data_IF_815076047980
#
_entry.id   IF_815076047980
#
_cell.length_a   1.000
_cell.length_b   1.000
_cell.length_c   1.000
_cell.angle_alpha   90.00
_cell.angle_beta   90.00
_cell.angle_gamma   90.00
#
_symmetry.space_group_name_H-M   'P 1'
#
loop_
_entity.id
_entity.type
_entity.pdbx_description
1 polymer ?
#
# COMPACT_ATOMS: atom_id res chain seq x y z
N UNK A 1 -41.83 26.31 -28.06
CA UNK A 1 -43.76 26.00 -28.36
C UNK A 1 -43.95 24.41 -27.90
N UNK A 2 -44.54 23.95 -26.76
CA UNK A 2 -45.17 22.68 -27.06
C UNK A 2 -46.60 23.76 -26.36
N UNK A 3 -47.53 23.08 -26.76
CA UNK A 3 -48.94 23.15 -27.18
C UNK A 3 -49.48 24.00 -25.55
N UNK A 4 -49.45 23.31 -24.28
CA UNK A 4 -49.38 22.98 -22.92
C UNK A 4 -48.18 23.57 -22.35
N UNK A 5 -48.13 25.19 -22.13
CA UNK A 5 -46.66 25.65 -21.48
C UNK A 5 -47.16 25.40 -19.92
N UNK A 6 -47.13 24.49 -19.39
CA UNK A 6 -46.93 24.15 -18.09
C UNK A 6 -45.81 24.36 -17.41
N UNK A 7 -44.97 25.26 -16.90
CA UNK A 7 -44.11 25.47 -16.08
C UNK A 7 -44.45 24.80 -14.62
N UNK A 8 -43.79 23.83 -14.35
CA UNK A 8 -43.96 23.00 -12.84
C UNK A 8 -43.41 24.16 -11.98
N UNK A 9 -43.99 24.77 -11.00
CA UNK A 9 -43.49 25.96 -9.81
C UNK A 9 -42.94 24.66 -8.75
N UNK A 10 -43.11 23.74 -8.97
CA UNK A 10 -42.75 22.67 -7.89
C UNK A 10 -41.09 23.23 -7.51
N UNK A 11 -40.68 23.48 -6.47
CA UNK A 11 -39.13 23.23 -5.74
C UNK A 11 -38.12 21.98 -5.84
N UNK A 12 -39.00 21.26 -5.82
CA UNK A 12 -37.97 19.70 -6.05
C UNK A 12 -37.66 19.62 -7.44
N UNK A 13 -38.54 20.30 -8.38
CA UNK A 13 -37.49 20.29 -9.65
C UNK A 13 -37.39 21.25 -10.34
N UNK A 14 -36.83 22.31 -9.47
CA UNK A 14 -36.29 23.39 -10.09
C UNK A 14 -34.82 23.17 -10.33
N UNK A 15 -34.51 23.22 -11.85
CA UNK A 15 -32.94 23.14 -12.55
C UNK A 15 -31.94 23.89 -11.26
N UNK A 16 -32.23 24.29 -10.39
CA UNK A 16 -31.11 24.68 -9.25
C UNK A 16 -30.55 23.03 -8.27
N UNK A 17 -31.92 22.53 -7.88
CA UNK A 17 -31.46 21.00 -7.09
C UNK A 17 -30.72 20.05 -8.16
N UNK A 18 -31.20 20.46 -9.20
CA UNK A 18 -30.22 19.65 -10.55
C UNK A 18 -29.20 19.95 -11.41
N UNK A 19 -28.36 21.16 -10.87
CA UNK A 19 -27.20 21.65 -11.07
C UNK A 19 -26.58 20.97 -9.85
N UNK A 20 -26.53 20.13 -9.99
CA UNK A 20 -25.27 18.76 -9.71
C UNK A 20 -24.31 19.30 -9.44
N UNK A 21 -23.54 19.59 -8.54
CA UNK A 21 -22.21 20.47 -7.61
C UNK A 21 -21.23 18.96 -8.41
N UNK A 22 -21.15 19.16 -9.61
CA UNK A 22 -19.77 18.84 -9.89
C UNK A 22 -18.90 19.74 -10.05
N UNK A 23 -18.72 19.84 -8.78
CA UNK A 23 -17.07 20.49 -8.22
C UNK A 23 -16.34 19.66 -8.79
N UNK A 24 -16.21 18.78 -9.99
CA UNK A 24 -14.82 18.64 -10.49
C UNK A 24 -13.97 19.49 -10.14
N UNK A 25 -13.36 19.44 -9.46
CA UNK A 25 -12.11 20.25 -8.71
C UNK A 25 -11.52 20.36 -10.47
N UNK A 26 -11.46 21.56 -10.88
CA UNK A 26 -10.85 22.26 -12.24
C UNK A 26 -9.07 21.45 -12.12
N UNK A 27 -8.61 21.69 -11.08
CA UNK A 27 -7.35 20.86 -11.36
C UNK A 27 -7.23 19.58 -11.21
N UNK A 28 -6.31 18.90 -12.29
CA UNK A 28 -6.20 17.91 -12.77
C UNK A 28 -5.49 17.12 -11.43
N UNK A 29 -5.09 15.94 -11.80
CA UNK A 29 -4.31 15.24 -10.66
C UNK A 29 -3.03 15.36 -11.57
N UNK A 30 -1.75 15.69 -10.40
CA UNK A 30 -0.46 15.97 -10.46
C UNK A 30 0.02 14.89 -9.86
N UNK A 31 1.81 14.57 -10.55
CA UNK A 31 2.75 13.98 -9.97
C UNK A 31 3.36 14.16 -8.67
N UNK A 32 3.52 16.30 -8.73
CA UNK A 32 3.65 16.83 -7.11
C UNK A 32 2.85 16.24 -6.28
N UNK A 33 1.54 16.44 -6.53
CA UNK A 33 0.34 16.12 -5.54
C UNK A 33 0.29 14.73 -4.99
N UNK A 34 0.65 13.95 -5.57
CA UNK A 34 0.69 12.41 -5.32
C UNK A 34 2.03 12.31 -4.31
N UNK A 35 3.04 12.86 -5.06
CA UNK A 35 4.49 13.24 -4.31
C UNK A 35 4.38 12.97 -2.43
N UNK A 36 3.35 14.30 -2.58
CA UNK A 36 3.34 15.35 -0.96
C UNK A 36 2.57 14.37 -0.09
N UNK A 37 1.65 14.05 -1.10
CA UNK A 37 0.15 13.28 0.09
C UNK A 37 1.50 11.66 0.63
N UNK A 38 2.27 10.94 -0.63
CA UNK A 38 3.04 9.61 -0.55
C UNK A 38 3.61 9.83 1.23
N UNK A 39 4.26 11.27 0.58
CA UNK A 39 5.18 11.83 2.24
C UNK A 39 4.61 12.01 3.01
N UNK A 40 3.61 12.37 3.07
CA UNK A 40 2.21 12.59 4.16
C UNK A 40 1.90 11.43 4.80
N UNK A 41 1.58 10.75 4.14
CA UNK A 41 0.99 9.35 4.63
C UNK A 41 2.41 8.36 5.20
N UNK A 42 3.28 8.50 4.30
CA UNK A 42 4.74 8.02 4.94
C UNK A 42 4.77 8.52 6.37
N UNK A 43 4.77 9.80 6.78
CA UNK A 43 5.08 10.45 8.16
C UNK A 43 4.23 9.89 9.08
N UNK A 44 2.97 9.87 8.55
CA UNK A 44 2.12 9.42 9.21
C UNK A 44 2.10 7.74 9.81
N UNK A 45 2.79 6.67 9.04
CA UNK A 45 3.25 5.33 9.40
C UNK A 45 4.10 5.14 10.10
N UNK A 46 4.95 6.17 9.59
CA UNK A 46 6.48 6.33 11.06
C UNK A 46 6.01 6.89 12.16
N UNK A 47 4.85 8.02 12.33
CA UNK A 47 4.56 8.59 13.48
C UNK A 47 3.82 7.05 14.87
N UNK A 48 3.43 6.63 13.82
CA UNK A 48 2.58 5.30 14.81
C UNK A 48 3.31 4.16 14.68
N UNK A 49 4.28 4.01 14.23
CA UNK A 49 4.97 2.86 14.39
C UNK A 49 6.19 3.28 15.33
N UNK A 50 6.62 4.55 15.53
CA UNK A 50 7.60 5.45 16.32
C UNK A 50 6.69 5.12 17.88
N UNK A 51 5.67 5.18 17.62
CA UNK A 51 4.53 4.93 18.78
C UNK A 51 4.41 3.62 19.42
N UNK A 52 4.29 2.77 18.61
CA UNK A 52 4.16 1.50 18.81
C UNK A 52 5.68 0.96 19.35
N UNK A 53 7.03 1.13 18.87
CA UNK A 53 8.04 0.90 19.34
C UNK A 53 8.09 1.58 20.94
N UNK A 54 7.73 2.69 21.29
CA UNK A 54 8.08 4.05 22.26
C UNK A 54 6.90 2.80 23.68
N UNK A 55 5.69 2.19 23.40
CA UNK A 55 5.33 1.37 24.23
C UNK A 55 5.56 -0.46 24.40
N UNK A 56 6.29 -0.36 23.11
CA UNK A 56 6.82 -2.21 22.75
C UNK A 56 7.95 -1.72 24.29
N UNK A 57 8.96 -0.73 23.96
CA UNK A 57 10.27 -0.59 25.19
C UNK A 57 9.59 0.03 26.69
N UNK A 58 8.47 0.55 26.74
CA UNK A 58 7.90 0.67 28.26
C UNK A 58 7.09 -0.50 28.41
N UNK A 59 7.38 -1.85 28.09
CA UNK A 59 6.83 -2.59 28.39
C UNK A 59 5.37 -3.41 28.21
N UNK A 60 4.65 -2.52 27.35
CA UNK A 60 3.34 -2.44 27.19
C UNK A 60 3.14 -4.37 25.85
N UNK A 61 2.46 -4.94 26.07
CA UNK A 61 1.94 -6.12 25.13
C UNK A 61 1.32 -5.09 23.75
N UNK A 62 2.00 -4.80 23.16
CA UNK A 62 2.19 -4.34 21.59
C UNK A 62 1.03 -5.30 20.67
N UNK A 63 0.93 -6.86 20.90
CA UNK A 63 0.43 -7.40 20.25
C UNK A 63 -0.74 -7.17 19.74
N UNK A 64 -1.63 -6.45 20.58
CA UNK A 64 -3.27 -6.18 20.61
C UNK A 64 -3.35 -4.97 19.81
N UNK A 65 -2.27 -4.21 19.43
CA UNK A 65 -2.37 -2.54 18.71
C UNK A 65 -1.71 -3.06 17.30
N UNK A 66 -1.03 -4.38 17.07
CA UNK A 66 -0.56 -4.63 15.82
C UNK A 66 -1.35 -5.65 15.16
N UNK A 67 -2.83 -6.70 16.03
CA UNK A 67 -3.69 -7.11 15.58
C UNK A 67 -4.82 -5.93 15.02
N UNK A 68 -5.14 -4.56 15.92
CA UNK A 68 -6.29 -3.99 15.42
C UNK A 68 -5.30 -3.41 14.39
N UNK A 69 -4.21 -2.96 14.24
CA UNK A 69 -3.59 -2.40 13.26
C UNK A 69 -3.90 -3.05 11.56
N UNK A 70 -3.64 -4.21 11.85
CA UNK A 70 -3.93 -5.14 10.54
C UNK A 70 -5.24 -5.46 10.53
N UNK A 71 -6.29 -5.43 10.97
CA UNK A 71 -7.49 -5.85 10.78
C UNK A 71 -8.17 -4.54 9.95
N UNK A 72 -7.66 -3.17 10.68
CA UNK A 72 -8.21 -1.72 10.29
C UNK A 72 -7.48 -1.58 9.19
N UNK A 73 -6.49 -2.03 9.08
CA UNK A 73 -5.82 -1.57 7.27
C UNK A 73 -6.33 -2.65 6.38
N UNK A 74 -6.64 -3.98 6.42
CA UNK A 74 -7.32 -5.11 5.45
C UNK A 74 -8.76 -3.92 5.27
N UNK A 75 -9.42 -3.86 6.16
CA UNK A 75 -10.86 -3.08 6.10
C UNK A 75 -10.81 -1.83 5.08
N UNK A 76 -9.91 -1.30 5.76
CA UNK A 76 -10.15 0.21 5.15
C UNK A 76 -9.59 -0.32 3.48
N UNK A 77 -8.75 -0.94 3.02
CA UNK A 77 -7.95 -1.18 1.89
C UNK A 77 -8.79 -1.90 1.09
N UNK A 78 -9.52 -2.88 1.93
CA UNK A 78 -10.84 -3.51 1.05
C UNK A 78 -12.12 -2.34 0.31
N UNK A 79 -12.53 -1.58 1.41
CA UNK A 79 -13.47 -0.45 0.77
C UNK A 79 -12.83 0.57 0.16
N UNK A 80 -11.95 0.79 0.47
CA UNK A 80 -11.23 1.94 -0.80
C UNK A 80 -11.36 0.84 -2.41
N UNK A 81 -11.14 -0.14 -2.59
CA UNK A 81 -11.19 -1.25 -3.75
C UNK A 81 -12.44 -1.37 -4.21
N UNK A 82 -13.86 -1.17 -3.32
CA UNK A 82 -14.84 -1.01 -3.65
C UNK A 82 -15.46 0.26 -4.25
N UNK A 83 -14.81 1.33 -3.38
CA UNK A 83 -15.75 2.76 -3.07
C UNK A 83 -14.27 3.70 -3.42
N UNK A 84 -13.68 3.64 -4.58
CA UNK A 84 -12.49 4.74 -4.76
C UNK A 84 -12.66 6.00 -4.48
N UNK A 85 -14.02 6.55 -4.30
CA UNK A 85 -13.73 7.94 -3.79
C UNK A 85 -13.69 7.94 -2.14
N UNK A 86 -13.69 7.10 -1.28
CA UNK A 86 -13.35 7.10 -0.28
C UNK A 86 -11.94 7.38 0.28
N UNK A 87 -11.09 6.76 -0.23
CA UNK A 87 -9.81 7.35 -0.84
C UNK A 87 -9.18 8.24 0.09
N UNK A 88 -10.10 9.40 0.06
CA UNK A 88 -9.41 10.76 0.75
C UNK A 88 -9.64 10.73 2.05
N UNK A 89 -10.50 10.05 2.52
CA UNK A 89 -10.88 10.00 3.97
C UNK A 89 -10.02 8.94 4.79
N UNK A 90 -10.13 7.56 4.27
CA UNK A 90 -9.68 6.17 4.42
C UNK A 90 -7.93 6.18 4.42
N UNK A 91 -7.40 6.98 3.50
CA UNK A 91 -6.27 6.62 3.04
C UNK A 91 -5.34 7.08 4.56
N UNK A 92 -5.70 8.40 5.07
CA UNK A 92 -5.05 8.64 7.01
C UNK A 92 -4.92 7.14 7.72
N UNK A 93 -6.46 7.00 7.94
CA UNK A 93 -6.48 6.02 8.59
C UNK A 93 -5.90 4.45 8.75
N UNK A 94 -5.76 4.51 7.21
CA UNK A 94 -5.27 3.39 6.53
C UNK A 94 -3.66 3.38 7.02
N UNK A 95 -3.26 4.04 7.14
CA UNK A 95 -2.01 4.83 7.04
C UNK A 95 -1.53 4.52 8.07
N UNK A 96 -2.51 5.06 9.45
CA UNK A 96 -2.15 5.17 10.90
C UNK A 96 -1.93 3.68 11.23
N UNK A 97 -2.72 2.68 10.95
CA UNK A 97 -3.10 1.43 11.25
C UNK A 97 -1.92 0.76 10.45
N UNK A 98 -1.48 1.07 9.28
CA UNK A 98 -0.80 0.10 8.86
C UNK A 98 0.69 0.64 9.73
N UNK A 99 0.55 2.01 10.41
CA UNK A 99 1.93 1.78 10.85
C UNK A 99 2.17 1.43 12.51
N UNK A 100 0.79 1.28 13.00
CA UNK A 100 0.90 0.08 13.93
C UNK A 100 0.89 -1.20 13.70
N UNK A 101 0.81 -1.88 12.83
CA UNK A 101 1.20 -3.04 12.22
C UNK A 101 2.35 -3.50 12.21
N UNK A 102 3.02 -2.66 11.21
CA UNK A 102 4.16 -2.31 10.82
C UNK A 102 5.10 -2.21 12.05
N UNK A 103 4.75 -1.32 12.91
CA UNK A 103 5.75 -0.46 14.16
C UNK A 103 5.70 -2.36 14.79
N UNK A 104 4.50 -3.11 15.49
CA UNK A 104 4.99 -3.88 16.33
C UNK A 104 5.45 -5.27 15.66
N UNK A 105 5.36 -5.39 14.31
CA UNK A 105 6.24 -6.79 13.47
C UNK A 105 7.70 -6.34 13.59
N UNK A 106 7.91 -5.12 13.31
CA UNK A 106 9.26 -4.46 13.87
C UNK A 106 10.06 -4.61 14.75
N UNK A 107 8.78 -4.26 16.13
CA UNK A 107 9.46 -4.50 17.70
C UNK A 107 9.98 -5.83 17.93
N UNK A 108 8.67 -7.08 17.42
CA UNK A 108 8.95 -8.12 17.71
C UNK A 108 10.37 -8.88 16.72
N UNK A 109 10.58 -8.17 15.43
CA UNK A 109 11.65 -8.70 15.09
C UNK A 109 13.18 -7.85 15.91
N UNK A 110 12.77 -6.55 16.31
CA UNK A 110 13.70 -6.09 17.04
C UNK A 110 14.36 -6.77 18.61
N UNK A 111 13.28 -7.82 19.27
CA UNK A 111 13.69 -8.06 20.11
C UNK A 111 14.73 -9.55 19.82
N UNK A 112 14.68 -9.64 18.50
CA UNK A 112 15.52 -11.17 18.31
C UNK A 112 16.48 -10.58 17.36
N UNK A 113 16.80 -9.27 16.79
CA UNK A 113 17.92 -9.27 15.67
C UNK A 113 17.50 -7.16 16.05
N UNK A 114 18.17 -6.53 16.86
CA UNK A 114 17.95 -5.20 17.42
C UNK A 114 18.28 -4.20 15.85
N UNK A 115 19.30 -4.10 15.09
CA UNK A 115 19.58 -2.99 13.81
C UNK A 115 18.56 -3.58 12.79
N UNK A 116 18.42 -4.74 12.70
CA UNK A 116 17.47 -5.31 11.38
C UNK A 116 16.17 -4.44 10.81
N UNK A 117 15.63 -4.09 11.54
CA UNK A 117 14.07 -3.30 11.55
C UNK A 117 14.60 -1.82 10.59
N UNK A 118 15.86 -1.13 11.31
CA UNK A 118 16.04 0.14 10.80
C UNK A 118 16.67 -0.28 9.69
N UNK A 119 17.61 -1.23 9.61
CA UNK A 119 18.35 -1.32 7.99
C UNK A 119 17.50 -1.91 6.75
N UNK A 120 16.06 -2.60 7.11
CA UNK A 120 15.16 -2.96 6.25
C UNK A 120 14.76 -1.70 5.34
N UNK A 121 14.17 -0.30 6.75
CA UNK A 121 13.85 0.92 6.25
C UNK A 121 14.69 1.25 5.41
N UNK A 122 15.89 1.69 5.84
CA UNK A 122 16.76 1.82 4.51
C UNK A 122 16.85 1.21 3.24
N UNK A 123 17.14 -0.07 2.87
CA UNK A 123 17.48 -0.79 2.18
C UNK A 123 15.93 -0.64 1.60
N UNK A 124 14.09 -0.51 1.96
CA UNK A 124 13.34 -0.09 1.22
C UNK A 124 13.61 1.73 0.57
N UNK A 125 13.88 1.86 1.26
CA UNK A 125 13.87 3.83 0.76
C UNK A 125 14.90 3.53 -0.19
N UNK A 126 16.22 2.90 -0.34
CA UNK A 126 17.37 2.86 -1.37
C UNK A 126 16.49 2.77 -2.87
N UNK A 127 15.99 1.37 -2.15
CA UNK A 127 15.36 0.81 -3.51
C UNK A 127 14.17 1.65 -4.24
N UNK A 128 13.10 1.85 -3.37
CA UNK A 128 12.50 3.17 -3.78
C UNK A 128 13.08 4.24 -4.93
N UNK A 129 14.11 4.37 -4.23
CA UNK A 129 14.60 5.62 -5.18
C UNK A 129 15.44 5.50 -6.59
N UNK A 130 16.16 4.17 -6.14
CA UNK A 130 16.67 3.62 -7.27
C UNK A 130 15.59 3.31 -8.67
N UNK A 131 14.13 2.93 -8.12
CA UNK A 131 13.24 2.14 -8.80
C UNK A 131 12.53 3.65 -9.59
N UNK A 132 12.92 4.49 -8.53
CA UNK A 132 12.08 5.95 -8.99
C UNK A 132 12.97 6.44 -10.28
N UNK A 133 14.21 6.10 -10.21
CA UNK A 133 15.20 7.05 -11.14
C UNK A 133 15.17 6.20 -12.29
N UNK A 134 15.72 5.30 -12.06
CA UNK A 134 15.75 4.07 -13.27
C UNK A 134 14.04 4.19 -14.17
N UNK A 135 12.98 4.78 -13.41
CA UNK A 135 11.60 5.00 -14.60
C UNK A 135 11.55 5.96 -15.39
N UNK A 136 12.14 6.91 -14.00
CA UNK A 136 12.28 8.61 -14.71
C UNK A 136 13.07 8.76 -15.80
N UNK A 137 14.20 8.14 -15.95
CA UNK A 137 15.16 8.48 -16.74
C UNK A 137 15.07 7.06 -18.01
N UNK A 138 13.74 6.51 -17.98
CA UNK A 138 13.32 5.61 -18.85
C UNK A 138 14.15 4.42 -19.62
N UNK A 139 15.06 4.32 -17.73
CA UNK A 139 16.19 3.34 -18.88
C UNK A 139 15.60 1.89 -18.88
N UNK A 140 14.49 2.04 -17.95
CA UNK A 140 13.43 0.89 -17.98
C UNK A 140 11.90 1.27 -18.69
N UNK A 141 11.51 0.67 -20.08
CA UNK A 141 10.05 0.86 -20.70
C UNK A 141 9.63 -0.54 -20.23
N UNK A 142 8.43 -0.17 -19.41
CA UNK A 142 7.27 -0.93 -19.08
C UNK A 142 6.24 -1.05 -20.40
N UNK A 143 6.78 -2.44 -21.12
CA UNK A 143 5.90 -2.91 -21.95
C UNK A 143 4.57 -3.79 -21.27
N UNK A 144 3.45 -3.82 -22.11
CA UNK A 144 2.62 -4.80 -22.10
C UNK A 144 2.78 -6.01 -21.19
N UNK A 145 3.84 -6.80 -22.08
CA UNK A 145 4.71 -8.36 -21.89
C UNK A 145 5.05 -8.50 -19.78
N UNK A 146 5.71 -7.20 -20.10
CA UNK A 146 6.45 -7.15 -18.68
C UNK A 146 5.48 -6.75 -17.37
N UNK A 147 4.52 -6.28 -17.66
CA UNK A 147 3.70 -5.64 -17.18
C UNK A 147 2.24 -6.83 -16.97
N UNK A 148 2.28 -8.15 -17.87
CA UNK A 148 1.21 -8.89 -17.66
C UNK A 148 2.40 -10.00 -17.03
N UNK A 149 3.79 -10.19 -16.92
CA UNK A 149 4.21 -10.93 -15.93
C UNK A 149 4.15 -10.64 -14.50
N UNK A 150 4.68 -8.96 -14.23
CA UNK A 150 4.77 -8.76 -13.03
C UNK A 150 2.87 -9.16 -12.15
N UNK A 151 2.57 -8.39 -12.96
CA UNK A 151 0.98 -8.41 -12.62
C UNK A 151 0.46 -10.00 -11.84
N UNK A 152 0.91 -11.41 -12.89
CA UNK A 152 0.81 -12.56 -12.82
C UNK A 152 1.29 -12.93 -11.33
N UNK A 153 2.94 -12.60 -11.69
CA UNK A 153 4.11 -13.14 -10.46
C UNK A 153 3.50 -12.36 -8.70
N UNK A 154 2.69 -10.99 -8.99
CA UNK A 154 2.02 -10.03 -7.87
C UNK A 154 1.35 -11.42 -7.04
N UNK A 155 0.09 -11.85 -8.48
CA UNK A 155 -1.46 -12.31 -7.92
C UNK A 155 -0.70 -13.74 -7.17
N UNK A 156 0.44 -14.62 -8.03
CA UNK A 156 0.78 -15.59 -7.88
C UNK A 156 1.41 -15.97 -6.12
N UNK A 157 1.83 -15.24 -6.27
CA UNK A 157 2.81 -14.84 -4.71
C UNK A 157 1.78 -14.48 -3.68
N UNK A 158 0.80 -13.66 -4.14
CA UNK A 158 -0.26 -13.26 -2.77
C UNK A 158 -1.48 -14.50 -2.85
N UNK A 159 -1.71 -15.21 -3.78
CA UNK A 159 -1.97 -16.24 -3.93
C UNK A 159 -1.58 -17.88 -2.65
N UNK A 160 -0.14 -17.67 -2.66
CA UNK A 160 0.72 -18.16 -2.60
C UNK A 160 0.55 -17.75 -0.51
N UNK A 161 0.38 -16.67 -0.47
CA UNK A 161 0.32 -16.19 0.98
C UNK A 161 -0.80 -16.56 1.54
N UNK A 162 -2.22 -16.55 0.25
CA UNK A 162 -3.84 -16.62 1.23
C UNK A 162 -3.86 -18.18 1.67
N UNK A 163 -3.55 -18.90 0.69
CA UNK A 163 -3.38 -20.52 0.93
C UNK A 163 -2.06 -21.07 2.47
N UNK A 164 -1.38 -20.48 2.46
CA UNK A 164 -0.64 -20.17 3.25
C UNK A 164 -1.31 -19.55 5.13
N UNK A 165 -2.29 -18.60 4.88
CA UNK A 165 -3.46 -18.39 6.13
C UNK A 165 -4.60 -19.14 6.47
N UNK A 166 -5.04 -19.87 5.35
CA UNK A 166 -6.23 -21.00 5.38
C UNK A 166 -5.33 -22.16 5.64
N UNK A 167 -4.23 -22.36 5.43
CA UNK A 167 -3.68 -23.47 6.31
C UNK A 167 -3.26 -23.28 7.52
N UNK A 168 -2.61 -22.04 7.95
CA UNK A 168 -2.64 -21.97 9.89
C UNK A 168 -3.96 -22.03 10.31
N UNK A 169 -5.02 -21.27 9.59
CA UNK A 169 -6.60 -21.41 10.34
C UNK A 169 -6.88 -22.27 10.59
N UNK A 170 -6.30 -23.86 10.06
CA UNK A 170 -6.29 -25.49 10.06
C UNK A 170 -5.53 -26.03 11.30
N UNK A 171 -4.48 -25.14 11.79
CA UNK A 171 -3.60 -25.64 12.35
C UNK A 171 -2.74 -26.49 11.82
N UNK A 172 -2.35 -26.19 10.31
CA UNK A 172 -1.45 -27.52 9.92
C UNK A 172 -0.18 -26.30 9.77
N UNK A 173 1.00 -26.03 10.32
CA UNK A 173 2.42 -26.00 10.14
C UNK A 173 2.55 -26.08 8.89
N UNK A 174 3.10 -25.31 7.99
CA UNK A 174 3.50 -25.08 6.54
C UNK A 174 5.20 -24.56 6.61
N UNK A 175 6.00 -25.12 7.51
CA UNK A 175 7.71 -24.34 7.47
C UNK A 175 7.79 -24.09 6.57
N UNK A 176 7.88 -24.55 4.95
CA UNK A 176 8.21 -24.31 3.90
C UNK A 176 7.63 -22.51 3.28
N UNK A 177 6.76 -22.36 3.83
CA UNK A 177 6.68 -20.52 3.96
C UNK A 177 6.72 -19.50 5.02
N UNK A 178 6.94 -20.08 6.14
CA UNK A 178 7.16 -18.97 7.56
C UNK A 178 8.46 -19.49 8.43
N UNK A 179 9.48 -20.92 7.52
CA UNK A 179 10.38 -20.87 7.72
C UNK A 179 11.91 -21.05 7.74
N UNK A 180 12.87 -20.97 7.73
CA UNK A 180 14.52 -20.80 6.95
C UNK A 180 15.24 -21.92 6.49
N UNK A 181 14.23 -22.85 5.44
CA UNK A 181 14.73 -23.58 4.70
C UNK A 181 14.82 -22.81 3.26
N UNK A 182 16.22 -23.12 2.39
CA UNK A 182 16.23 -22.69 1.25
C UNK A 182 15.32 -22.11 0.36
N UNK A 183 14.53 -23.17 0.01
CA UNK A 183 13.26 -22.59 -0.39
C UNK A 183 12.43 -21.55 -0.09
N UNK A 184 11.95 -20.97 1.17
CA UNK A 184 11.52 -20.67 1.67
C UNK A 184 12.70 -18.65 2.07
N UNK A 185 13.85 -19.20 1.23
CA UNK A 185 14.82 -18.31 1.49
C UNK A 185 14.62 -17.73 -0.01
N UNK A 186 14.70 -19.25 -0.64
CA UNK A 186 14.67 -18.24 -2.78
C UNK A 186 13.22 -17.87 -2.78
N UNK A 187 11.71 -17.96 -2.24
CA UNK A 187 10.72 -17.61 -2.35
C UNK A 187 10.86 -16.17 -2.21
N UNK A 188 10.83 -15.77 -0.51
CA UNK A 188 11.57 -14.39 -0.33
C UNK A 188 12.20 -13.57 -0.90
N UNK A 189 13.31 -13.83 -1.72
CA UNK A 189 14.22 -12.95 -2.86
C UNK A 189 13.43 -13.08 -3.96
N UNK A 190 12.60 -13.82 -4.68
CA UNK A 190 11.59 -14.06 -5.61
C UNK A 190 10.51 -12.58 -5.34
N UNK A 191 10.06 -13.02 -4.14
CA UNK A 191 9.00 -11.63 -4.10
C UNK A 191 9.39 -10.60 -3.47
N UNK A 192 10.81 -10.38 -2.92
CA UNK A 192 11.10 -8.60 -2.69
C UNK A 192 11.37 -8.23 -4.04
N UNK A 193 12.03 -9.13 -5.33
CA UNK A 193 12.42 -8.27 -6.86
C UNK A 193 10.86 -8.04 -7.12
N UNK A 194 9.66 -9.21 -7.06
CA UNK A 194 8.72 -9.05 -7.80
C UNK A 194 7.98 -7.57 -7.19
N UNK A 195 8.42 -7.18 -5.78
CA UNK A 195 7.74 -6.14 -4.67
C UNK A 195 8.43 -4.96 -5.05
N UNK A 196 9.55 -5.05 -5.75
CA UNK A 196 9.97 -3.72 -6.22
C UNK A 196 9.97 -3.73 -7.92
N UNK A 197 10.12 -4.30 -8.64
CA UNK A 197 9.08 -3.89 -10.01
C UNK A 197 7.37 -3.44 -10.05
N UNK A 198 7.28 -4.03 -8.92
CA UNK A 198 5.82 -3.61 -8.87
C UNK A 198 5.83 -2.12 -9.09
N UNK A 199 6.32 -1.37 -8.13
CA UNK A 199 6.88 0.14 -8.24
C UNK A 199 7.07 0.95 -9.28
N UNK A 200 7.67 0.40 -10.39
CA UNK A 200 7.98 0.25 -11.86
C UNK A 200 6.43 0.61 -12.61
N UNK A 201 5.53 -0.70 -12.09
CA UNK A 201 4.23 -0.40 -12.74
C UNK A 201 3.48 0.59 -12.26
N UNK A 202 3.25 0.60 -10.58
CA UNK A 202 3.00 1.92 -9.67
C UNK A 202 2.99 3.52 -10.76
N UNK A 203 4.34 3.62 -10.59
CA UNK A 203 5.07 4.74 -11.95
C UNK A 203 4.41 4.81 -12.92
N UNK A 204 4.59 3.79 -13.79
CA UNK A 204 3.61 4.11 -14.71
C UNK A 204 2.23 3.87 -15.01
N UNK A 205 1.45 3.59 -14.05
CA UNK A 205 0.27 3.65 -14.11
C UNK A 205 0.01 5.37 -13.91
N UNK A 206 0.89 5.79 -12.71
CA UNK A 206 0.63 7.02 -12.30
C UNK A 206 0.64 8.03 -13.61
N UNK A 207 2.02 8.08 -14.15
CA UNK A 207 1.98 8.78 -15.19
C UNK A 207 1.30 9.02 -16.40
N UNK A 208 0.77 7.93 -16.35
CA UNK A 208 -0.37 7.85 -17.64
C UNK A 208 -1.54 8.14 -17.34
N UNK A 209 -1.94 8.85 -16.22
CA UNK A 209 -3.14 9.04 -15.58
C UNK A 209 -3.26 10.24 -15.31
N UNK A 210 -2.07 11.16 -14.72
CA UNK A 210 -1.87 12.38 -14.60
C UNK A 210 -2.39 13.16 -15.96
N UNK A 211 -2.95 14.31 -15.92
CA UNK A 211 -3.37 15.09 -16.27
C UNK A 211 -4.86 14.71 -17.10
N UNK A 212 -5.33 13.42 -16.82
CA UNK A 212 -6.66 12.94 -17.05
C UNK A 212 -7.72 12.76 -16.29
N UNK A 213 -7.40 12.58 -15.01
CA UNK A 213 -8.18 12.29 -13.66
C UNK A 213 -8.36 13.42 -13.21
N UNK A 214 -9.76 13.88 -12.24
CA UNK A 214 -9.79 14.55 -11.44
C UNK A 214 -8.50 14.78 -10.24
N UNK A 215 -8.22 15.85 -9.30
CA UNK A 215 -6.87 15.53 -8.44
C UNK A 215 -7.23 14.86 -7.35
N UNK A 216 -8.75 14.60 -7.15
CA UNK A 216 -9.44 13.34 -6.21
C UNK A 216 -8.41 11.90 -6.18
N UNK A 217 -8.50 11.78 -7.64
CA UNK A 217 -7.92 10.62 -7.67
C UNK A 217 -6.42 10.20 -7.06
N UNK A 218 -5.50 11.52 -7.10
CA UNK A 218 -4.59 11.61 -6.21
C UNK A 218 -3.71 10.69 -5.08
N UNK A 219 -4.95 10.74 -4.35
CA UNK A 219 -5.61 9.62 -2.81
C UNK A 219 -5.32 8.51 -3.42
N UNK A 220 -6.07 7.77 -4.29
CA UNK A 220 -5.90 6.39 -4.78
C UNK A 220 -4.68 5.96 -5.12
N UNK A 221 -3.99 6.81 -6.01
CA UNK A 221 -2.96 6.59 -6.51
C UNK A 221 -1.77 6.39 -5.25
N UNK A 222 -1.99 7.31 -4.70
CA UNK A 222 -0.97 7.12 -3.61
C UNK A 222 -1.48 6.34 -2.15
N UNK A 223 -2.55 5.52 -2.32
CA UNK A 223 -2.59 4.43 -1.68
C UNK A 223 -2.51 2.89 -2.10
N UNK A 224 -2.31 3.28 -3.62
CA UNK A 224 -1.59 2.28 -4.66
C UNK A 224 -0.18 1.99 -4.35
N UNK A 225 0.56 3.04 -4.43
CA UNK A 225 1.77 3.26 -3.73
C UNK A 225 2.31 3.19 -2.69
N UNK A 226 1.33 3.12 -2.06
CA UNK A 226 1.94 3.06 0.01
C UNK A 226 1.67 1.27 0.02
N UNK A 227 0.46 0.93 -0.51
CA UNK A 227 0.39 -0.79 -0.79
C UNK A 227 1.70 -1.38 -0.87
N UNK A 228 2.58 -1.22 -1.96
CA UNK A 228 3.54 -1.90 -2.59
C UNK A 228 4.76 -1.45 -2.00
N UNK A 229 4.71 -0.22 -1.13
CA UNK A 229 6.23 0.12 -0.54
C UNK A 229 6.22 -0.69 0.53
N UNK A 230 4.68 -0.65 1.73
CA UNK A 230 4.57 -1.02 2.57
C UNK A 230 4.81 -2.88 2.01
N UNK A 231 4.46 -3.59 1.17
CA UNK A 231 4.68 -4.93 1.13
C UNK A 231 6.39 -5.12 0.65
N UNK A 232 6.93 -4.44 0.25
CA UNK A 232 8.16 -4.18 -0.29
C UNK A 232 9.15 -4.19 0.92
N UNK A 233 8.95 -3.51 2.18
CA UNK A 233 9.49 -3.50 3.26
C UNK A 233 9.10 -4.77 4.44
N UNK A 234 7.84 -5.45 4.06
CA UNK A 234 7.67 -6.61 4.88
C UNK A 234 8.06 -7.49 4.37
N UNK A 235 8.93 -7.62 2.89
CA UNK A 235 9.29 -8.66 2.48
C UNK A 235 11.24 -8.74 2.36
N UNK A 236 11.40 -7.56 2.67
CA UNK A 236 12.83 -6.96 2.94
C UNK A 236 13.22 -7.48 4.48
N UNK A 237 12.26 -7.17 5.26
CA UNK A 237 12.51 -7.13 6.21
C UNK A 237 12.27 -8.49 7.12
N UNK A 238 11.45 -9.63 6.41
CA UNK A 238 11.20 -11.09 6.20
C UNK A 238 12.27 -11.76 5.70
N UNK A 239 13.11 -11.51 4.47
CA UNK A 239 14.01 -11.73 4.10
C UNK A 239 15.63 -12.08 5.00
N UNK A 240 16.07 -10.54 5.56
CA UNK A 240 16.83 -10.22 6.17
C UNK A 240 16.81 -10.95 7.40
N UNK A 241 15.77 -11.04 7.96
CA UNK A 241 15.27 -11.91 8.98
C UNK A 241 15.79 -13.69 8.84
N UNK A 242 15.76 -13.87 7.80
CA UNK A 242 15.72 -15.68 7.03
C UNK A 242 17.31 -15.66 7.16
N UNK A 243 18.27 -14.38 6.50
CA UNK A 243 19.43 -14.97 6.24
C UNK A 243 20.43 -14.62 8.04
N UNK A 244 19.74 -13.53 8.46
CA UNK A 244 20.39 -13.39 9.62
C UNK A 244 19.99 -14.67 11.02
N UNK A 245 19.27 -15.61 10.32
CA UNK A 245 18.75 -16.64 11.89
C UNK A 245 19.85 -17.89 10.66
N UNK A 246 20.35 -18.03 9.74
CA UNK A 246 21.10 -18.76 8.80
C UNK A 246 22.34 -18.81 8.99
N UNK A 247 22.72 -17.76 8.89
CA UNK A 247 24.29 -17.13 8.98
C UNK A 247 24.16 -16.30 10.06
#
# INVERSE_FOLDING_TARGET
MSVFGLRTSNPAFNHYFWKKSRSYSKTKMSVGGIILKSLLMLSLVALTASYTWHLFFSGVNTKWYTAIGMFVAIFCSLFISFKHSAAKYLLPIYALAKGFFLGGISAIAHNRFPDLPFQAIGVTIVTFFVMFTLYKWKLIRVTKQFRTIIITATASIFMFYFIGWILWFLKIDVPYLWGTSWFAIGFNIIAAIVASFSLLLDFYYIDRQVGRYPKEREWLATWGLLITLIWLYVEVLRLMKKLAIRF
#
